data_IF_346191282388
#
_entry.id   IF_346191282388
#
_cell.length_a   1.000
_cell.length_b   1.000
_cell.length_c   1.000
_cell.angle_alpha   90.00
_cell.angle_beta   90.00
_cell.angle_gamma   90.00
#
_symmetry.space_group_name_H-M   'P 1'
#
loop_
_entity.id
_entity.type
_entity.pdbx_description
1 polymer ?
#
# COMPACT_ATOMS: atom_id res chain seq x y z
N UNK A 1 30.21 7.06 -37.28
CA UNK A 1 31.33 6.55 -35.89
C UNK A 1 30.59 6.77 -34.83
N UNK A 2 30.24 5.91 -34.23
CA UNK A 2 29.53 5.98 -32.96
C UNK A 2 27.99 5.52 -32.09
N UNK A 3 27.87 4.35 -32.47
CA UNK A 3 27.69 3.50 -31.03
C UNK A 3 25.97 3.36 -31.02
N UNK A 4 25.04 2.77 -31.20
CA UNK A 4 24.01 2.57 -30.81
C UNK A 4 23.72 1.95 -29.52
N UNK A 5 22.78 2.64 -28.53
CA UNK A 5 22.16 2.17 -27.48
C UNK A 5 21.03 0.80 -27.58
N UNK A 6 21.02 -0.14 -27.57
CA UNK A 6 20.21 -1.19 -27.42
C UNK A 6 19.49 -1.04 -25.90
N UNK A 7 18.50 -0.99 -25.93
CA UNK A 7 18.01 -1.03 -24.61
C UNK A 7 17.15 -2.75 -24.37
N UNK A 8 18.13 -3.08 -23.63
CA UNK A 8 17.42 -4.55 -23.15
C UNK A 8 16.57 -4.71 -22.14
N UNK A 9 15.12 -5.24 -22.97
CA UNK A 9 14.11 -5.53 -22.17
C UNK A 9 14.86 -6.69 -21.12
N UNK A 10 14.70 -6.54 -19.61
CA UNK A 10 14.49 -7.91 -19.06
C UNK A 10 13.44 -8.43 -18.97
N UNK A 11 13.29 -9.45 -19.26
CA UNK A 11 12.05 -10.15 -19.11
C UNK A 11 11.81 -11.01 -18.00
N UNK A 12 11.16 -11.10 -17.26
CA UNK A 12 11.02 -11.56 -15.80
C UNK A 12 10.40 -13.03 -16.47
N UNK A 13 11.13 -14.07 -16.98
CA UNK A 13 10.15 -15.39 -17.11
C UNK A 13 9.65 -15.76 -15.54
N UNK A 14 8.10 -16.04 -15.52
CA UNK A 14 7.61 -17.36 -14.92
C UNK A 14 8.60 -18.76 -14.49
N UNK A 15 8.77 -19.57 -13.95
CA UNK A 15 8.40 -20.88 -13.61
C UNK A 15 8.92 -21.09 -12.21
N UNK A 16 8.35 -22.00 -11.53
CA UNK A 16 8.79 -23.31 -10.45
C UNK A 16 8.87 -23.56 -9.09
N UNK A 17 8.18 -23.66 -8.09
CA UNK A 17 8.48 -24.30 -6.92
C UNK A 17 6.77 -24.01 -5.85
N UNK A 18 6.54 -25.15 -5.93
CA UNK A 18 5.73 -25.92 -4.76
C UNK A 18 6.28 -26.86 -4.31
N UNK A 19 6.34 -26.93 -2.56
CA UNK A 19 5.57 -27.77 -2.34
C UNK A 19 4.97 -28.16 -1.11
N UNK A 20 3.31 -28.98 -1.70
CA UNK A 20 3.10 -29.54 -0.21
C UNK A 20 3.21 -29.69 0.98
N UNK A 21 3.47 -29.31 2.02
CA UNK A 21 3.63 -29.77 3.14
C UNK A 21 2.02 -30.14 4.07
N UNK A 22 2.23 -31.43 4.01
CA UNK A 22 1.22 -31.85 5.00
C UNK A 22 1.42 -31.64 6.57
N UNK A 23 0.66 -31.38 7.22
CA UNK A 23 0.30 -30.99 9.17
C UNK A 23 0.00 -32.49 9.57
N UNK A 24 0.70 -33.23 10.09
CA UNK A 24 0.32 -34.44 10.26
C UNK A 24 -0.53 -34.19 11.39
N UNK A 25 -1.57 -35.62 11.30
CA UNK A 25 -1.92 -35.76 13.12
C UNK A 25 -1.19 -36.79 14.36
N UNK A 26 -1.66 -36.71 14.95
CA UNK A 26 -1.43 -37.79 16.36
C UNK A 26 0.02 -36.95 17.63
N UNK A 27 -0.59 -36.96 18.72
CA UNK A 27 -0.29 -37.65 20.00
C UNK A 27 -0.89 -37.61 20.62
N UNK A 28 -1.77 -38.70 21.38
CA UNK A 28 -2.65 -38.69 22.69
C UNK A 28 -1.47 -38.75 24.08
N UNK A 29 -2.49 -38.48 25.32
CA UNK A 29 -1.95 -39.09 25.72
C UNK A 29 -2.81 -39.96 26.68
N UNK A 30 -3.05 -41.12 27.44
CA UNK A 30 -3.56 -42.05 28.61
C UNK A 30 -3.93 -41.37 29.57
N UNK A 31 -5.43 -40.88 29.15
CA UNK A 31 -5.42 -41.74 30.95
C UNK A 31 -7.00 -42.80 31.31
N UNK A 32 -6.42 -44.00 31.86
CA UNK A 32 -8.06 -44.57 32.27
C UNK A 32 -7.95 -44.63 33.52
N UNK A 33 -8.86 -44.47 33.69
CA UNK A 33 -9.79 -44.80 35.25
C UNK A 33 -11.21 -45.55 34.76
N UNK A 34 -11.28 -46.64 34.97
CA UNK A 34 -11.85 -47.67 36.27
C UNK A 34 -13.40 -47.28 36.06
N UNK A 35 -14.32 -47.95 35.67
CA UNK A 35 -15.44 -49.12 35.66
C UNK A 35 -16.18 -48.85 37.38
N UNK A 36 -17.25 -48.50 37.34
CA UNK A 36 -18.63 -49.18 37.76
C UNK A 36 -19.12 -48.05 39.42
N UNK A 37 -20.11 -47.57 38.94
CA UNK A 37 -20.64 -46.31 40.10
C UNK A 37 -22.18 -46.25 39.90
N UNK A 38 -23.36 -47.58 39.67
CA UNK A 38 -24.68 -47.51 38.83
C UNK A 38 -24.96 -46.54 40.21
N UNK A 39 -25.98 -45.21 39.88
CA UNK A 39 -27.24 -44.86 40.47
C UNK A 39 -28.00 -44.03 39.31
N UNK A 40 -29.22 -44.41 39.77
CA UNK A 40 -30.43 -43.74 38.98
C UNK A 40 -31.54 -42.85 39.89
N UNK A 41 -31.28 -41.99 38.67
CA UNK A 41 -32.72 -40.89 39.14
C UNK A 41 -32.83 -40.09 38.45
N UNK A 42 -33.94 -39.74 37.14
CA UNK A 42 -34.30 -38.36 37.18
C UNK A 42 -34.18 -37.26 37.39
N UNK A 43 -34.17 -36.41 36.39
CA UNK A 43 -34.80 -35.00 36.23
C UNK A 43 -34.32 -34.20 35.49
N UNK A 44 -35.00 -33.65 34.34
CA UNK A 44 -34.90 -32.04 34.14
C UNK A 44 -34.51 -31.66 33.09
N UNK A 45 -35.03 -31.83 31.53
CA UNK A 45 -35.08 -31.19 30.45
C UNK A 45 -34.33 -29.52 30.79
N UNK A 46 -33.16 -29.13 30.33
CA UNK A 46 -32.86 -28.00 30.25
C UNK A 46 -31.61 -27.55 29.07
N UNK A 47 -31.84 -26.89 28.16
CA UNK A 47 -30.77 -26.37 27.35
C UNK A 47 -29.95 -27.01 26.37
N UNK A 48 -30.22 -27.34 25.46
CA UNK A 48 -29.17 -27.42 24.50
C UNK A 48 -28.98 -26.26 23.79
N UNK A 49 -28.33 -24.78 24.21
CA UNK A 49 -28.46 -23.93 23.46
C UNK A 49 -27.24 -23.36 24.20
N UNK A 50 -25.94 -23.71 23.35
CA UNK A 50 -24.62 -22.95 23.14
C UNK A 50 -24.20 -22.87 21.69
N UNK A 51 -24.31 -21.42 21.03
CA UNK A 51 -24.64 -21.21 20.04
C UNK A 51 -23.33 -21.22 19.77
N UNK A 52 -22.25 -22.14 18.74
CA UNK A 52 -20.81 -22.29 18.16
C UNK A 52 -21.55 -21.15 16.70
N UNK A 53 -21.00 -19.53 16.94
CA UNK A 53 -21.13 -18.17 15.98
C UNK A 53 -19.60 -17.72 15.92
N UNK A 54 -18.70 -17.87 16.25
CA UNK A 54 -17.90 -17.16 15.57
C UNK A 54 -16.70 -17.41 14.41
N UNK A 55 -17.19 -17.92 13.15
CA UNK A 55 -16.17 -17.73 12.03
C UNK A 55 -16.52 -16.37 11.38
N UNK A 56 -15.25 -15.99 10.42
CA UNK A 56 -15.37 -14.45 9.84
C UNK A 56 -15.32 -13.58 11.00
N UNK A 57 -14.75 -12.81 11.45
CA UNK A 57 -13.94 -11.85 11.96
C UNK A 57 -12.96 -12.01 10.67
N UNK A 58 -13.28 -12.31 9.61
CA UNK A 58 -11.98 -12.01 8.15
C UNK A 58 -11.67 -10.60 7.67
N UNK A 59 -10.85 -10.24 8.37
CA UNK A 59 -9.71 -9.38 7.85
C UNK A 59 -9.90 -8.24 6.67
N UNK A 60 -10.94 -7.16 6.89
CA UNK A 60 -10.94 -5.97 6.55
C UNK A 60 -9.95 -5.33 7.80
N UNK A 61 -8.94 -5.32 7.32
CA UNK A 61 -7.67 -4.38 7.49
C UNK A 61 -8.64 -3.08 7.59
N UNK A 62 -8.17 -1.82 8.69
CA UNK A 62 -9.32 -0.76 8.72
C UNK A 62 -8.76 -0.25 7.61
N UNK A 63 -9.55 0.56 6.90
CA UNK A 63 -9.29 1.19 5.73
C UNK A 63 -9.05 2.83 6.19
N UNK A 64 -8.51 2.87 7.44
CA UNK A 64 -8.69 4.35 8.26
C UNK A 64 -7.46 4.71 8.21
N UNK A 65 -6.53 3.90 8.00
CA UNK A 65 -5.48 4.05 8.33
C UNK A 65 -4.47 5.22 7.56
N UNK A 66 -5.36 5.51 5.95
CA UNK A 66 -4.62 6.19 5.08
C UNK A 66 -5.41 7.47 4.55
N UNK A 67 -6.44 7.72 5.87
CA UNK A 67 -7.47 8.75 6.17
C UNK A 67 -6.67 10.26 5.95
N UNK A 68 -5.69 10.41 6.78
CA UNK A 68 -5.09 11.84 6.97
C UNK A 68 -3.33 11.63 6.82
N UNK A 69 -2.67 12.37 6.39
CA UNK A 69 -1.20 12.09 5.80
C UNK A 69 -0.75 13.12 6.60
N UNK A 70 0.66 13.16 7.07
CA UNK A 70 1.28 14.45 7.11
C UNK A 70 1.89 15.70 5.54
N UNK A 71 2.11 16.69 6.07
CA UNK A 71 2.00 17.38 5.00
C UNK A 71 2.90 17.61 3.92
N UNK A 72 3.24 17.66 3.14
CA UNK A 72 4.48 17.75 2.20
C UNK A 72 4.85 19.34 2.30
N UNK A 73 6.44 18.96 2.30
CA UNK A 73 7.15 20.17 2.11
C UNK A 73 7.53 20.84 0.90
N UNK A 74 7.31 22.15 0.48
CA UNK A 74 7.92 22.06 -0.50
C UNK A 74 9.22 23.13 -0.50
N UNK A 75 9.87 22.30 -1.33
CA UNK A 75 11.17 23.05 -1.56
C UNK A 75 11.63 23.80 -2.66
N UNK A 76 12.20 25.21 -2.12
CA UNK A 76 12.85 25.95 -3.15
C UNK A 76 13.50 26.53 -3.62
N UNK A 77 13.40 25.48 -5.07
CA UNK A 77 14.43 25.66 -5.60
C UNK A 77 14.96 27.23 -6.49
N UNK A 78 15.92 27.70 -6.81
CA UNK A 78 15.96 28.97 -7.66
C UNK A 78 14.89 29.16 -9.06
N UNK A 79 14.93 28.17 -9.62
CA UNK A 79 13.90 27.93 -10.74
C UNK A 79 12.43 27.35 -10.12
N UNK A 80 11.77 27.71 -8.88
CA UNK A 80 10.42 27.46 -8.52
C UNK A 80 9.18 28.17 -9.43
N UNK A 81 9.09 26.61 -10.24
CA UNK A 81 7.83 26.67 -10.93
C UNK A 81 6.88 27.08 -10.63
N UNK A 82 5.06 27.21 -10.99
CA UNK A 82 4.51 27.66 -10.84
C UNK A 82 3.80 26.09 -10.16
N UNK A 83 2.90 26.29 -9.31
CA UNK A 83 2.45 24.44 -8.89
C UNK A 83 0.85 24.89 -8.77
N UNK A 84 0.15 24.23 -8.75
CA UNK A 84 -1.07 24.02 -8.09
C UNK A 84 -1.57 22.43 -7.02
N UNK A 85 -2.07 22.59 -5.83
CA UNK A 85 -2.52 21.33 -5.16
C UNK A 85 -4.01 21.27 -5.09
N UNK A 86 -4.54 20.36 -5.11
CA UNK A 86 -5.67 19.50 -5.08
C UNK A 86 -5.71 18.40 -4.19
N UNK A 87 -6.41 18.70 -3.07
CA UNK A 87 -6.33 17.64 -1.76
C UNK A 87 -8.16 16.44 -2.49
N UNK A 88 -8.30 15.18 -2.46
CA UNK A 88 -9.25 14.46 -2.52
C UNK A 88 -9.02 13.39 -1.81
N UNK A 89 -10.02 12.60 -1.77
CA UNK A 89 -10.24 11.07 -1.40
C UNK A 89 -10.57 10.25 -2.35
N UNK A 90 -9.86 8.87 -2.54
CA UNK A 90 -9.89 7.57 -3.53
C UNK A 90 -10.84 7.00 -3.38
N UNK A 91 -11.10 5.99 -4.28
CA UNK A 91 -12.84 5.01 -3.77
C UNK A 91 -12.63 4.44 -2.72
N UNK A 92 -10.96 3.95 -2.09
CA UNK A 92 -10.99 3.08 -0.94
C UNK A 92 -10.60 4.23 0.14
N UNK A 93 -11.45 5.54 0.01
CA UNK A 93 -11.13 5.99 1.26
C UNK A 93 -10.05 6.71 1.53
N UNK A 94 -8.68 6.87 0.88
CA UNK A 94 -7.16 7.31 1.64
C UNK A 94 -7.32 8.46 0.52
N UNK A 95 -6.94 9.29 1.60
CA UNK A 95 -6.07 10.84 1.05
C UNK A 95 -5.69 11.06 -0.04
N UNK A 96 -5.65 11.73 -1.53
CA UNK A 96 -5.05 12.17 -2.66
C UNK A 96 -4.17 13.17 -2.50
N UNK A 97 -3.42 13.80 -3.13
CA UNK A 97 -3.01 14.99 -3.26
C UNK A 97 -2.78 14.77 -5.13
N UNK A 98 -3.34 15.57 -5.67
CA UNK A 98 -2.91 15.97 -7.41
C UNK A 98 -2.14 17.15 -7.19
N UNK A 99 -0.96 17.11 -7.66
CA UNK A 99 0.04 18.46 -8.11
C UNK A 99 0.35 18.30 -9.19
N UNK A 100 0.09 19.93 -9.69
CA UNK A 100 0.17 19.86 -11.16
C UNK A 100 0.79 21.25 -11.01
N UNK A 101 2.46 20.87 -11.70
CA UNK A 101 3.67 21.33 -11.77
C UNK A 101 3.45 22.06 -13.51
N UNK A 102 3.63 23.63 -13.52
CA UNK A 102 3.57 24.13 -14.81
C UNK A 102 4.53 24.85 -15.49
N UNK A 103 4.83 24.73 -16.73
CA UNK A 103 5.54 24.67 -17.40
C UNK A 103 5.54 26.64 -18.05
N UNK A 104 6.42 26.92 -18.43
CA UNK A 104 6.86 28.47 -19.38
C UNK A 104 5.93 28.53 -20.36
N UNK A 105 5.69 27.15 -20.86
CA UNK A 105 5.24 27.25 -22.06
C UNK A 105 5.22 25.76 -22.37
N UNK A 106 4.47 24.81 -23.56
CA UNK A 106 4.15 23.93 -24.07
C UNK A 106 5.41 23.02 -23.80
N UNK A 107 6.10 23.53 -24.93
CA UNK A 107 7.66 23.09 -25.08
C UNK A 107 8.24 23.33 -23.69
N UNK A 108 8.92 23.85 -22.52
CA UNK A 108 8.80 23.96 -21.71
C UNK A 108 9.36 23.15 -21.30
N UNK A 109 10.80 22.62 -20.69
CA UNK A 109 10.85 21.46 -19.71
C UNK A 109 10.53 21.45 -18.12
N UNK A 110 10.06 20.66 -17.87
CA UNK A 110 9.13 21.07 -16.33
C UNK A 110 9.93 19.58 -15.96
N UNK A 111 10.18 20.02 -14.52
CA UNK A 111 11.00 19.02 -13.58
C UNK A 111 10.16 18.88 -12.13
N UNK A 112 9.68 17.78 -11.82
CA UNK A 112 8.92 17.48 -10.75
C UNK A 112 10.07 16.48 -9.83
N UNK A 113 10.80 16.94 -8.64
CA UNK A 113 11.21 16.32 -7.56
C UNK A 113 10.72 15.67 -6.62
N UNK A 114 11.40 14.65 -6.46
CA UNK A 114 11.02 14.12 -4.51
C UNK A 114 11.91 13.48 -3.98
N UNK A 115 11.76 14.72 -2.76
CA UNK A 115 12.77 13.93 -2.02
C UNK A 115 14.50 14.76 -2.32
N UNK A 116 14.48 16.02 -3.07
CA UNK A 116 15.54 16.81 -3.22
C UNK A 116 16.18 15.84 -4.19
N UNK A 117 15.52 15.09 -5.29
CA UNK A 117 15.81 14.05 -6.01
C UNK A 117 16.38 12.72 -5.94
N UNK A 118 16.26 12.53 -4.58
CA UNK A 118 16.75 10.94 -3.70
C UNK A 118 15.60 10.09 -4.37
N UNK A 119 14.76 10.43 -5.12
CA UNK A 119 14.01 9.04 -5.64
C UNK A 119 13.53 9.73 -6.82
N UNK A 120 14.22 10.73 -7.70
CA UNK A 120 14.30 10.60 -9.11
C UNK A 120 12.67 11.81 -9.14
N UNK A 121 12.38 12.06 -10.39
CA UNK A 121 11.50 13.07 -10.63
C UNK A 121 10.95 12.48 -11.74
N UNK A 122 9.99 13.54 -12.17
CA UNK A 122 9.33 13.23 -13.65
C UNK A 122 10.05 14.62 -14.48
N UNK A 123 10.44 14.48 -15.64
CA UNK A 123 10.88 15.22 -16.44
C UNK A 123 10.13 15.28 -18.03
N UNK A 124 9.49 16.06 -18.10
CA UNK A 124 9.09 16.22 -19.40
C UNK A 124 8.10 18.06 -19.55
N UNK A 125 7.89 18.14 -21.12
CA UNK A 125 7.70 19.56 -21.42
C UNK A 125 6.13 19.44 -20.92
N UNK A 126 5.83 21.16 -20.99
CA UNK A 126 4.80 21.61 -20.87
C UNK A 126 4.36 21.24 -19.08
N UNK A 127 2.75 21.35 -18.75
CA UNK A 127 2.47 20.95 -17.55
C UNK A 127 2.84 19.83 -17.23
N UNK A 128 2.88 19.43 -15.95
CA UNK A 128 3.41 17.95 -15.27
C UNK A 128 2.16 17.50 -14.17
N UNK A 129 1.15 16.76 -13.96
CA UNK A 129 0.27 16.57 -12.86
C UNK A 129 0.28 15.06 -12.50
N UNK A 130 0.74 15.03 -11.70
CA UNK A 130 1.22 13.67 -10.65
C UNK A 130 -0.06 13.80 -9.19
N UNK A 131 -0.32 12.38 -9.05
CA UNK A 131 -1.05 11.82 -8.00
C UNK A 131 -0.19 11.71 -6.85
N UNK A 132 -0.62 11.79 -5.87
CA UNK A 132 0.42 11.11 -4.46
C UNK A 132 -0.89 10.52 -3.69
N UNK A 133 -0.69 9.25 -3.38
CA UNK A 133 -1.94 8.50 -2.35
C UNK A 133 -1.00 8.44 -1.01
N UNK A 134 -1.99 8.49 0.03
CA UNK A 134 -1.94 8.39 1.38
C UNK A 134 -1.27 7.02 1.70
N UNK A 135 -0.32 6.92 1.83
CA UNK A 135 -0.01 5.41 2.51
C UNK A 135 -0.82 4.32 3.97
N UNK A 136 -0.56 3.72 4.20
CA UNK A 136 -1.07 3.53 5.91
C UNK A 136 -0.12 3.79 7.27
N UNK A 137 1.53 4.17 6.74
CA UNK A 137 2.04 4.68 7.20
C UNK A 137 1.99 5.95 7.40
N UNK A 138 0.91 7.16 6.94
CA UNK A 138 0.72 8.30 7.20
C UNK A 138 1.89 8.90 6.06
N UNK A 139 2.30 8.63 5.61
CA UNK A 139 3.10 9.01 4.52
C UNK A 139 2.66 9.34 2.68
N UNK A 140 2.78 10.40 2.01
CA UNK A 140 2.66 10.31 0.78
C UNK A 140 3.31 9.57 -0.10
N UNK A 141 2.84 8.88 -1.20
CA UNK A 141 3.38 7.73 -2.39
C UNK A 141 2.99 7.89 -3.41
N UNK A 142 4.06 8.16 -4.14
CA UNK A 142 3.83 8.34 -5.82
C UNK A 142 3.62 7.23 -6.64
N UNK A 143 1.92 6.97 -7.12
CA UNK A 143 1.94 5.44 -7.55
C UNK A 143 1.37 4.53 -6.32
N UNK A 144 0.06 4.08 -6.56
CA UNK A 144 -0.03 3.01 -5.37
C UNK A 144 -0.22 1.69 -5.54
N UNK A 145 0.76 1.10 -6.51
CA UNK A 145 1.10 -0.35 -6.59
C UNK A 145 2.72 -0.77 -5.80
N UNK A 146 2.72 -1.42 -4.88
CA UNK A 146 4.16 -1.56 -3.97
C UNK A 146 4.54 -1.17 -3.07
N UNK A 147 5.73 -1.64 -2.81
CA UNK A 147 6.47 -0.27 -1.43
C UNK A 147 7.19 0.56 -2.16
N UNK A 148 5.77 1.03 -2.57
CA UNK A 148 6.73 2.88 -2.99
C UNK A 148 7.63 3.72 -1.68
N UNK A 149 8.32 4.25 -1.59
CA UNK A 149 9.32 5.10 -0.81
C UNK A 149 8.23 6.35 -0.16
N UNK A 150 8.21 6.66 0.87
CA UNK A 150 7.84 7.76 0.86
C UNK A 150 8.18 9.34 0.42
N UNK A 151 7.09 10.12 0.30
CA UNK A 151 7.85 11.66 -0.03
C UNK A 151 7.00 12.50 0.95
N UNK A 152 8.78 13.15 0.89
CA UNK A 152 8.19 14.39 2.34
C UNK A 152 8.68 16.00 1.63
N UNK A 153 9.04 16.07 0.78
CA UNK A 153 9.55 16.74 0.35
C UNK A 153 9.04 17.08 -1.30
N UNK A 154 8.47 17.98 -2.12
CA UNK A 154 8.81 17.90 -3.54
C UNK A 154 9.00 19.69 -4.06
N UNK A 155 9.51 19.43 -5.21
CA UNK A 155 10.15 20.38 -5.76
C UNK A 155 9.56 20.70 -6.99
N UNK A 156 8.96 21.85 -8.18
CA UNK A 156 8.95 21.90 -8.93
C UNK A 156 9.46 22.99 -9.78
N UNK A 157 10.67 22.34 -11.15
CA UNK A 157 10.94 23.55 -11.32
C UNK A 157 10.74 23.85 -12.96
N UNK A 158 11.03 24.70 -13.98
CA UNK A 158 10.78 25.35 -15.32
C UNK A 158 11.69 25.95 -15.96
N UNK A 159 12.16 25.10 -16.76
CA UNK A 159 13.41 26.41 -17.75
C UNK A 159 12.49 26.77 -18.87
N UNK A 160 13.12 27.77 -19.10
CA UNK A 160 12.52 28.77 -20.20
C UNK A 160 13.23 28.72 -21.42
#
# INVERSE_FOLDING_TARGET
LGLGVMIKRVRLSEEDGLPTDSLDDDDSPNFRLRSSGRWMMMMGRAAAVVLVVAVAASWAAPKQACSTCTGVTWSKTAASGIHAEVKSVNDDGCATLLITCSGTSERAPTFVEFNGGDLGGINENGNQTITLVCGSDIHWHYQAEGIAPSISTISCSASA
#
